data_IF_019110789521
#
_entry.id   IF_019110789521
#
_cell.length_a   1.000
_cell.length_b   1.000
_cell.length_c   1.000
_cell.angle_alpha   90.00
_cell.angle_beta   90.00
_cell.angle_gamma   90.00
#
_symmetry.space_group_name_H-M   'P 1'
#
loop_
_entity.id
_entity.type
_entity.pdbx_description
1 polymer ?
#
# COMPACT_ATOMS: atom_id res chain seq x y z
N UNK A 1 10.56 -12.50 -10.85
CA UNK A 1 9.68 -12.41 -10.91
C UNK A 1 8.89 -11.57 -11.59
N UNK A 2 9.21 -10.70 -12.08
CA UNK A 2 8.31 -9.39 -12.77
C UNK A 2 6.60 -10.08 -12.81
N UNK A 3 5.87 -10.11 -11.38
CA UNK A 3 4.47 -10.37 -11.64
C UNK A 3 4.00 -8.85 -12.45
N UNK A 4 3.21 -9.48 -13.78
CA UNK A 4 2.39 -8.33 -14.48
C UNK A 4 1.65 -7.66 -13.50
N UNK A 5 1.45 -6.27 -13.54
CA UNK A 5 0.36 -5.39 -13.35
C UNK A 5 -1.11 -5.66 -13.57
N UNK A 6 -1.62 -6.29 -12.49
CA UNK A 6 -3.04 -6.37 -13.09
C UNK A 6 -4.17 -4.76 -13.05
N UNK A 7 -4.75 -4.89 -13.98
CA UNK A 7 -5.78 -3.49 -14.00
C UNK A 7 -6.03 -2.80 -12.60
N UNK A 8 -6.54 -4.22 -11.59
CA UNK A 8 -7.09 -3.25 -10.33
C UNK A 8 -5.56 -2.93 -9.79
N UNK A 9 -4.43 -3.53 -9.70
CA UNK A 9 -2.99 -2.69 -9.45
C UNK A 9 -2.64 -1.06 -10.13
N UNK A 10 -3.14 -1.41 -11.29
CA UNK A 10 -3.12 -0.11 -11.94
C UNK A 10 -3.97 1.24 -11.45
N UNK A 11 -5.22 0.38 -11.31
CA UNK A 11 -6.07 1.54 -10.33
C UNK A 11 -5.56 1.96 -8.97
N UNK A 12 -5.16 1.37 -8.43
CA UNK A 12 -4.92 0.93 -7.06
C UNK A 12 -3.59 2.08 -7.08
N UNK A 13 -2.74 1.97 -7.92
CA UNK A 13 -1.48 2.90 -8.15
C UNK A 13 -1.55 4.16 -8.44
N UNK A 14 -2.51 4.42 -9.55
CA UNK A 14 -2.97 5.74 -10.20
C UNK A 14 -3.35 6.78 -9.18
N UNK A 15 -4.21 5.99 -8.03
CA UNK A 15 -5.14 6.40 -7.28
C UNK A 15 -4.24 6.68 -5.81
N UNK A 16 -3.15 5.92 -5.65
CA UNK A 16 -2.25 5.94 -4.72
C UNK A 16 -1.19 7.59 -4.97
N UNK A 17 -0.98 7.75 -6.48
CA UNK A 17 -0.51 9.12 -6.79
C UNK A 17 -1.25 10.64 -6.71
N UNK A 18 -2.46 10.49 -7.05
CA UNK A 18 -3.60 11.35 -6.70
C UNK A 18 -4.00 11.70 -5.24
N UNK A 19 -3.80 10.57 -4.09
CA UNK A 19 -4.11 10.75 -2.94
C UNK A 19 -2.79 11.57 -2.18
N UNK A 20 -1.86 11.25 -2.58
CA UNK A 20 -0.10 11.88 -2.46
C UNK A 20 -0.07 12.95 -3.05
N UNK A 21 -0.63 13.59 -4.38
CA UNK A 21 -0.76 14.38 -4.89
C UNK A 21 -1.53 15.74 -4.19
N UNK A 22 -2.52 15.16 -3.47
CA UNK A 22 -3.21 16.07 -2.89
C UNK A 22 -3.22 16.45 -1.43
N UNK A 23 -2.60 15.86 -0.90
CA UNK A 23 -1.57 15.64 0.29
C UNK A 23 -1.40 17.42 0.78
N UNK A 24 -0.81 18.36 -0.20
CA UNK A 24 -0.15 19.32 0.02
C UNK A 24 0.53 20.09 -1.56
N UNK A 25 0.37 21.37 -1.77
CA UNK A 25 0.94 21.61 -2.71
C UNK A 25 2.57 21.51 -2.82
N UNK A 26 3.14 21.34 -1.28
CA UNK A 26 4.63 20.65 -1.72
C UNK A 26 5.17 18.79 -2.61
N UNK A 27 4.15 18.60 -1.84
CA UNK A 27 4.09 16.51 -2.39
C UNK A 27 3.54 16.84 -3.89
N UNK A 28 2.44 17.57 -3.94
CA UNK A 28 2.33 17.76 -5.83
C UNK A 28 2.91 17.74 -6.25
N UNK A 29 3.84 19.15 -6.50
CA UNK A 29 5.51 19.54 -7.39
C UNK A 29 6.29 18.33 -7.11
N UNK A 30 6.42 17.60 -5.83
CA UNK A 30 7.13 16.67 -6.13
C UNK A 30 7.62 15.62 -6.76
N UNK A 31 5.79 15.17 -6.78
CA UNK A 31 5.11 13.71 -7.63
C UNK A 31 5.35 14.51 -8.85
N UNK A 32 5.17 15.60 -8.99
CA UNK A 32 4.87 15.90 -10.59
C UNK A 32 6.37 15.78 -10.94
N UNK A 33 7.43 16.60 -10.54
CA UNK A 33 9.20 16.43 -10.93
C UNK A 33 9.33 15.01 -10.72
N UNK A 34 8.49 13.97 -10.07
CA UNK A 34 9.63 12.76 -9.88
C UNK A 34 8.76 11.83 -11.43
N UNK A 35 7.22 12.20 -11.53
CA UNK A 35 7.02 11.58 -12.74
C UNK A 35 7.60 12.41 -14.06
N UNK A 36 8.22 13.33 -14.00
CA UNK A 36 8.94 14.16 -15.40
C UNK A 36 10.51 13.06 -15.33
N UNK A 37 10.94 12.04 -14.58
CA UNK A 37 12.33 12.10 -14.49
C UNK A 37 12.51 10.23 -13.95
N UNK A 38 11.37 9.87 -13.47
CA UNK A 38 11.25 8.42 -13.36
C UNK A 38 10.22 7.87 -13.46
N UNK A 39 10.43 6.19 -13.54
CA UNK A 39 9.16 5.55 -14.49
C UNK A 39 7.93 5.58 -13.55
N UNK A 40 6.48 6.02 -14.06
CA UNK A 40 5.58 6.03 -13.78
C UNK A 40 5.24 5.09 -12.47
N UNK A 41 5.78 3.58 -12.53
CA UNK A 41 5.70 2.29 -11.86
C UNK A 41 6.60 2.57 -10.32
N UNK A 42 7.51 3.11 -10.70
CA UNK A 42 8.69 3.76 -9.46
C UNK A 42 7.98 4.73 -8.78
N UNK A 43 7.66 5.24 -9.31
CA UNK A 43 6.79 6.72 -8.50
C UNK A 43 5.52 6.69 -7.74
N UNK A 44 4.29 5.87 -8.93
CA UNK A 44 3.42 5.03 -7.72
C UNK A 44 3.55 4.22 -6.29
N UNK A 45 4.74 3.03 -6.85
CA UNK A 45 4.46 2.48 -5.60
C UNK A 45 5.62 3.62 -4.38
N UNK A 46 6.38 3.99 -4.89
CA UNK A 46 6.47 5.21 -3.71
C UNK A 46 5.49 5.84 -3.16
N UNK A 47 4.64 6.97 -4.10
CA UNK A 47 3.31 7.47 -3.41
C UNK A 47 2.53 6.51 -2.77
N UNK A 48 2.10 4.97 -3.20
CA UNK A 48 1.30 3.98 -2.45
C UNK A 48 1.86 3.31 -0.96
N UNK A 49 3.47 3.45 -0.61
CA UNK A 49 3.58 3.27 0.47
C UNK A 49 3.58 4.49 1.61
N UNK A 50 4.10 5.70 0.86
CA UNK A 50 3.32 7.24 1.51
C UNK A 50 2.19 7.12 2.05
N UNK A 51 1.23 7.19 1.20
CA UNK A 51 0.04 7.02 1.79
C UNK A 51 -0.54 6.39 2.28
N UNK A 52 -0.16 4.72 2.36
CA UNK A 52 -0.04 3.66 3.34
C UNK A 52 0.26 3.83 4.70
N UNK A 53 1.83 4.44 5.03
CA UNK A 53 2.18 4.87 6.10
C UNK A 53 1.33 5.66 6.92
N UNK A 54 0.73 7.20 5.78
CA UNK A 54 0.34 7.88 6.47
C UNK A 54 -0.82 7.68 7.09
N UNK A 55 -2.00 6.79 6.31
CA UNK A 55 -3.57 6.48 6.54
C UNK A 55 -3.23 4.95 7.96
N UNK A 56 -2.62 4.27 8.03
CA UNK A 56 -2.00 3.55 8.98
C UNK A 56 -1.22 4.46 10.22
N UNK A 57 -1.05 5.43 10.72
CA UNK A 57 0.05 6.13 11.08
C UNK A 57 0.93 5.33 11.69
N UNK A 58 1.62 4.54 10.82
CA UNK A 58 3.19 3.76 10.64
C UNK A 58 3.90 5.03 11.20
N UNK A 59 5.25 4.19 12.43
CA UNK A 59 5.87 4.81 12.74
C UNK A 59 7.38 4.13 11.13
N UNK A 60 8.53 4.98 11.28
CA UNK A 60 9.23 5.01 10.14
C UNK A 60 9.97 3.74 10.10
N UNK A 61 9.75 2.58 11.19
CA UNK A 61 10.54 1.21 11.50
C UNK A 61 9.56 0.52 10.91
N UNK A 62 8.27 0.44 10.95
CA UNK A 62 7.43 -0.09 10.19
C UNK A 62 7.10 -0.27 9.17
N UNK A 63 7.10 -1.09 8.15
CA UNK A 63 6.43 -1.66 6.90
C UNK A 63 4.84 -1.53 6.21
N UNK A 64 4.99 -0.16 5.38
CA UNK A 64 3.73 -0.37 5.00
C UNK A 64 2.89 -1.81 4.60
N UNK A 65 2.06 -2.34 4.17
CA UNK A 65 1.26 -3.84 3.97
C UNK A 65 1.80 -3.96 2.15
N UNK A 66 2.08 -2.57 1.51
CA UNK A 66 2.19 -2.64 0.00
C UNK A 66 3.94 -3.18 0.12
N UNK A 67 4.79 -3.18 0.76
CA UNK A 67 6.27 -3.91 1.22
C UNK A 67 6.31 -4.91 1.75
N UNK A 68 5.33 -5.60 2.10
CA UNK A 68 5.60 -7.35 2.61
C UNK A 68 5.92 -8.07 1.51
N UNK A 69 7.31 -8.48 0.89
CA UNK A 69 7.02 -9.25 -0.27
C UNK A 69 6.63 -10.53 0.35
N UNK A 70 6.94 -11.00 1.32
CA UNK A 70 6.84 -12.36 0.97
C UNK A 70 6.52 -12.83 2.36
N UNK A 71 5.22 -13.13 2.33
CA UNK A 71 3.82 -13.00 3.36
C UNK A 71 4.44 -14.58 4.10
N UNK A 72 4.78 -15.54 4.06
CA UNK A 72 5.44 -16.76 4.53
C UNK A 72 6.44 -16.36 5.91
N UNK A 73 7.27 -15.56 5.34
CA UNK A 73 8.27 -15.72 5.71
C UNK A 73 8.15 -14.40 7.42
N UNK A 74 7.01 -13.53 6.52
CA UNK A 74 6.66 -12.67 7.53
C UNK A 74 5.68 -13.53 8.89
N UNK A 75 4.95 -13.94 8.33
CA UNK A 75 3.86 -14.95 9.65
C UNK A 75 4.96 -15.99 10.25
N UNK A 76 6.32 -16.46 9.71
CA UNK A 76 6.71 -16.93 10.27
C UNK A 76 8.18 -16.65 11.52
N UNK A 77 8.10 -15.19 11.08
CA UNK A 77 8.79 -14.53 12.51
C UNK A 77 10.08 -14.10 11.73
N UNK A 78 10.52 -14.61 10.48
CA UNK A 78 11.61 -14.56 9.69
C UNK A 78 12.12 -13.66 9.14
N UNK A 79 11.33 -12.75 9.18
CA UNK A 79 11.09 -11.21 8.57
C UNK A 79 11.21 -10.33 10.06
N UNK A 80 10.93 -10.54 11.17
CA UNK A 80 11.16 -10.16 12.22
C UNK A 80 12.88 -9.95 13.17
N UNK A 81 13.13 -8.78 12.94
CA UNK A 81 13.96 -8.26 14.43
C UNK A 81 13.45 -8.10 15.46
N UNK A 82 12.32 -9.10 15.85
CA UNK A 82 11.19 -8.71 16.95
C UNK A 82 10.16 -7.09 17.16
N UNK A 83 10.55 -6.43 16.59
CA UNK A 83 10.07 -5.26 16.75
C UNK A 83 9.26 -4.70 15.47
N UNK A 84 9.57 -4.91 13.92
CA UNK A 84 9.34 -4.38 12.95
C UNK A 84 8.00 -4.10 12.79
N UNK A 85 7.25 -5.14 12.93
CA UNK A 85 5.62 -5.02 12.72
C UNK A 85 5.40 -5.21 11.25
N UNK A 86 6.48 -6.09 10.74
CA UNK A 86 5.95 -7.04 9.54
C UNK A 86 4.89 -7.97 9.51
N UNK A 87 4.51 -8.67 10.54
CA UNK A 87 3.18 -9.70 10.55
C UNK A 87 2.25 -8.87 10.82
N UNK A 88 2.16 -7.29 11.53
CA UNK A 88 0.93 -6.99 11.55
C UNK A 88 0.19 -6.76 9.65
N UNK A 89 1.86 -5.67 9.39
CA UNK A 89 1.33 -5.27 7.68
C UNK A 89 1.10 -6.40 6.81
N UNK A 90 2.02 -8.19 7.20
CA UNK A 90 0.94 -8.92 6.61
C UNK A 90 -0.31 -9.65 6.65
N UNK A 91 -0.99 -9.51 8.02
CA UNK A 91 -2.09 -9.71 8.33
C UNK A 91 -3.19 -9.02 7.75
N UNK A 92 -2.98 -7.70 7.49
CA UNK A 92 -3.54 -6.88 6.84
C UNK A 92 -3.23 -7.20 5.28
N UNK A 93 -2.34 -7.56 4.57
CA UNK A 93 -2.23 -7.38 3.43
C UNK A 93 -3.06 -9.16 3.00
N UNK A 94 -2.89 -9.80 3.67
CA UNK A 94 -3.86 -11.21 4.06
C UNK A 94 -5.22 -11.00 3.90
N UNK A 95 -5.95 -9.94 4.66
CA UNK A 95 -6.99 -8.96 4.56
C UNK A 95 -7.42 -8.46 3.68
N UNK A 96 -6.24 -7.58 2.74
CA UNK A 96 -6.78 -6.63 1.63
C UNK A 96 -7.27 -8.37 0.60
N UNK A 97 -6.48 -9.38 0.60
CA UNK A 97 -6.55 -10.15 -0.51
C UNK A 97 -7.76 -11.00 -0.52
N UNK A 98 -8.32 -11.19 0.53
CA UNK A 98 -9.83 -11.59 0.73
C UNK A 98 -10.50 -10.49 0.56
N UNK A 99 -10.15 -9.11 0.43
CA UNK A 99 -10.97 -8.26 0.06
C UNK A 99 -11.48 -7.56 -0.83
N UNK A 100 -10.68 -8.47 -1.79
CA UNK A 100 -9.57 -8.00 -2.73
C UNK A 100 -9.52 -6.75 -3.69
N UNK A 101 -9.02 -6.41 -2.44
CA UNK A 101 -8.22 -4.80 -2.24
C UNK A 101 -6.55 -5.28 -2.73
N UNK A 102 -6.55 -4.16 -3.95
CA UNK A 102 -5.08 -4.29 -4.56
C UNK A 102 -4.11 -3.84 -3.30
N UNK A 103 -2.61 -4.70 -2.91
CA UNK A 103 -1.72 -4.28 -2.13
C UNK A 103 -1.16 -2.88 -2.06
N UNK A 104 -1.50 -1.93 -3.53
CA UNK A 104 -0.54 -1.06 -3.32
C UNK A 104 -2.39 0.11 -3.14
N UNK A 105 -3.02 -0.13 -3.14
CA UNK A 105 -4.85 0.78 -1.95
C UNK A 105 -3.58 1.62 -1.23
N UNK A 106 -3.60 2.94 -1.62
CA UNK A 106 -3.29 3.85 -0.66
C UNK A 106 -4.06 3.55 0.86
N UNK A 107 -5.30 3.64 1.17
CA UNK A 107 -5.78 3.11 2.48
C UNK A 107 -6.37 1.85 2.73
N UNK A 108 -5.29 0.92 2.60
CA UNK A 108 -5.76 -0.26 2.75
C UNK A 108 -6.61 -0.61 3.98
N UNK A 109 -7.23 -0.40 5.31
CA UNK A 109 -8.10 -0.59 6.07
C UNK A 109 -9.03 -0.14 5.99
N UNK A 110 -9.16 1.00 5.50
CA UNK A 110 -10.57 1.61 5.46
C UNK A 110 -11.78 0.82 4.19
N UNK A 111 -10.61 0.81 3.14
CA UNK A 111 -11.04 -0.14 1.67
C UNK A 111 -11.47 -1.17 2.23
N UNK A 112 -10.65 -2.17 3.01
CA UNK A 112 -11.15 -3.37 3.61
C UNK A 112 -12.66 -3.24 4.06
N UNK A 113 -12.87 -2.50 5.62
CA UNK A 113 -13.79 -2.08 6.18
C UNK A 113 -14.85 -1.58 5.28
N UNK A 114 -14.88 -1.24 4.30
CA UNK A 114 -16.22 -0.73 3.10
C UNK A 114 -16.39 -2.09 2.50
N UNK A 115 -15.66 -2.93 2.20
CA UNK A 115 -16.10 -3.91 1.40
C UNK A 115 -16.48 -4.98 2.18
N UNK A 116 -16.12 -5.00 3.36
CA UNK A 116 -16.93 -6.14 4.27
C UNK A 116 -18.06 -5.68 4.69
N UNK A 117 -18.24 -4.54 5.17
CA UNK A 117 -19.54 -3.43 5.28
C UNK A 117 -20.92 -3.61 4.25
N UNK A 118 -20.21 -3.21 3.23
CA UNK A 118 -21.36 -4.33 1.91
C UNK A 118 -21.13 -5.88 2.00
N UNK A 119 -20.52 -6.13 1.90
CA UNK A 119 -20.80 -8.02 1.98
C UNK A 119 -21.52 -8.32 3.02
N UNK A 120 -21.82 -7.53 4.33
CA UNK A 120 -22.57 -7.87 5.37
C UNK A 120 -23.79 -7.49 5.07
N UNK A 121 -24.21 -6.59 3.93
CA UNK A 121 -25.58 -5.81 3.94
C UNK A 121 -26.07 -6.65 3.16
N UNK A 122 -25.60 -7.54 1.70
CA UNK A 122 -26.03 -8.22 0.67
C UNK A 122 -26.57 -9.21 0.86
#
# INVERSE_FOLDING_TARGET
>A
MTTELTDLDRDALTLAIDVTRNESHARHRQVDKFLETRLWIEVATFCANCAQSRALNLPPWQPSPCHVGNMEAAFNGMLDEARCGYRAAALLRQRMSRCGVSRWHPDPARECDRVEAERANG
#
